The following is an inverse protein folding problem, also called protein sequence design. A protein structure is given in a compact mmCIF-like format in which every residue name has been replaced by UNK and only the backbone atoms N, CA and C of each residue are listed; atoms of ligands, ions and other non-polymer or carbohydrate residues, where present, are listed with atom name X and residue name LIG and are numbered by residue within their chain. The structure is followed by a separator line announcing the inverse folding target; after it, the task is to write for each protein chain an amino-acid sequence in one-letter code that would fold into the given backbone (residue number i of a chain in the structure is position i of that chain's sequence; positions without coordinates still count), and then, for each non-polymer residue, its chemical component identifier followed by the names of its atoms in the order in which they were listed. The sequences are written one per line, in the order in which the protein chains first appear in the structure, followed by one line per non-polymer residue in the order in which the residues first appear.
data_IF_426637989377
#
_entry.id   IF_426637989377
#
_cell.length_a   1.000
_cell.length_b   1.000
_cell.length_c   1.000
_cell.angle_alpha   90.00
_cell.angle_beta   90.00
_cell.angle_gamma   90.00
#
_symmetry.space_group_name_H-M   'P 1'
#
loop_
_entity.id
_entity.type
_entity.pdbx_description
1 polymer ?
#
# COMPACT_ATOMS: atom_id res chain seq x y z
N UNK A 1 20.15 3.52 -7.36
CA UNK A 1 18.61 4.07 -7.69
C UNK A 1 17.81 4.08 -6.96
N UNK A 2 16.83 5.09 -7.01
CA UNK A 2 15.62 5.17 -6.13
C UNK A 2 14.68 4.72 -7.09
N UNK A 3 13.60 4.03 -7.21
CA UNK A 3 12.59 3.83 -8.30
C UNK A 3 11.00 3.78 -7.55
N UNK A 4 10.17 4.62 -8.33
CA UNK A 4 8.94 5.13 -7.41
C UNK A 4 7.98 3.66 -8.60
N UNK A 5 7.08 2.88 -7.80
CA UNK A 5 6.60 1.74 -7.92
C UNK A 5 4.76 2.49 -7.58
N UNK A 6 3.56 2.49 -8.22
CA UNK A 6 2.55 2.62 -7.89
C UNK A 6 1.37 1.81 -7.97
N UNK A 7 0.95 1.43 -6.90
CA UNK A 7 -0.24 0.38 -7.09
C UNK A 7 -1.65 0.96 -6.40
N UNK A 8 -2.10 0.06 -7.19
CA UNK A 8 -3.92 0.31 -6.52
C UNK A 8 -4.80 -0.77 -6.68
N UNK A 9 -5.96 -0.87 -5.78
CA UNK A 9 -6.70 -1.74 -5.97
C UNK A 9 -8.25 -1.01 -4.91
N UNK A 10 -9.55 -1.51 -5.86
CA UNK A 10 -11.03 -0.88 -5.36
C UNK A 10 -11.26 -1.86 -4.40
N UNK A 11 -11.92 -1.01 -3.52
CA UNK A 11 -12.31 -2.12 -2.02
C UNK A 11 -13.42 -1.25 -1.59
N UNK A 12 -14.39 -2.16 -1.50
CA UNK A 12 -16.00 -1.42 -1.06
C UNK A 12 -16.24 -0.02 -1.42
N UNK A 13 -16.06 0.43 -3.35
CA UNK A 13 -15.81 1.64 -3.67
C UNK A 13 -15.16 2.79 -3.25
N UNK A 14 -13.93 2.17 -2.31
CA UNK A 14 -13.05 3.16 -2.19
C UNK A 14 -12.27 3.26 -2.93
N UNK A 15 -11.14 3.41 -2.91
CA UNK A 15 -9.94 3.72 -3.91
C UNK A 15 -8.76 3.34 -3.19
N UNK A 16 -8.08 2.81 -2.93
CA UNK A 16 -6.46 2.63 -2.26
C UNK A 16 -5.28 2.46 -3.22
N UNK A 17 -4.76 3.60 -3.16
CA UNK A 17 -3.78 3.43 -3.43
C UNK A 17 -2.71 3.41 -2.72
N UNK A 18 -1.12 2.94 -3.33
CA UNK A 18 -0.19 2.46 -2.39
C UNK A 18 0.90 2.74 -2.96
N UNK A 19 1.85 4.32 -3.39
CA UNK A 19 3.39 4.69 -3.67
C UNK A 19 4.86 4.17 -2.71
N UNK A 20 5.14 3.48 -3.64
CA UNK A 20 6.29 2.46 -2.86
C UNK A 20 7.32 3.12 -3.68
N UNK A 21 8.81 3.88 -3.28
CA UNK A 21 9.95 4.31 -3.24
C UNK A 21 10.94 3.40 -2.85
N UNK A 22 11.33 2.75 -3.81
CA UNK A 22 12.85 1.71 -3.32
C UNK A 22 13.57 2.19 -3.96
N UNK A 23 15.10 1.92 -2.52
CA UNK A 23 16.15 2.29 -2.61
C UNK A 23 17.07 2.33 -1.45
N UNK A 24 17.97 2.83 -0.82
CA UNK A 24 18.34 2.28 0.15
C UNK A 24 17.47 2.48 1.63
N UNK A 25 16.97 3.16 1.26
CA UNK A 25 15.43 3.09 2.39
C UNK A 25 14.13 3.34 1.59
N UNK A 26 13.36 2.34 1.84
CA UNK A 26 12.06 2.40 1.20
C UNK A 26 10.77 3.07 2.14
N UNK A 27 10.24 3.83 1.30
CA UNK A 27 8.89 4.63 1.56
C UNK A 27 7.67 4.58 1.05
N UNK A 28 6.44 4.38 1.62
CA UNK A 28 5.77 4.00 1.26
C UNK A 28 4.51 5.13 2.15
N UNK A 29 3.59 5.84 0.92
CA UNK A 29 2.66 6.75 1.10
C UNK A 29 1.54 5.84 0.83
N UNK A 30 0.65 5.85 1.48
CA UNK A 30 -0.76 4.99 0.95
C UNK A 30 -2.36 6.07 0.69
N UNK A 31 -2.60 6.55 0.00
CA UNK A 31 -4.31 7.03 -0.41
C UNK A 31 -5.04 6.25 -0.03
N UNK A 32 -6.24 6.94 0.68
CA UNK A 32 -7.64 6.10 -0.01
C UNK A 32 -8.42 7.50 -0.56
N UNK A 33 -9.48 7.48 -1.73
CA UNK A 33 -9.77 8.20 -2.13
C UNK A 33 -9.16 9.51 -2.67
N UNK A 34 -7.82 9.32 -2.98
CA UNK A 34 -6.70 10.54 -3.25
C UNK A 34 -6.50 11.06 -1.95
N UNK A 35 -6.95 11.06 -1.09
CA UNK A 35 -6.20 11.57 -0.07
C UNK A 35 -5.33 10.74 1.24
N UNK A 36 -3.99 11.03 1.52
CA UNK A 36 -3.11 10.95 2.42
C UNK A 36 -4.01 10.14 3.66
N UNK A 37 -3.55 8.88 3.89
CA UNK A 37 -3.78 8.09 4.70
C UNK A 37 -2.96 7.40 5.94
N UNK A 38 -1.81 7.29 5.21
CA UNK A 38 -0.72 6.55 6.00
C UNK A 38 0.66 6.40 5.13
N UNK A 39 1.75 6.50 6.25
CA UNK A 39 2.73 6.44 6.03
C UNK A 39 3.43 5.34 6.24
N UNK A 40 4.34 4.81 5.84
CA UNK A 40 5.70 3.67 6.55
C UNK A 40 7.04 4.04 5.75
N UNK A 41 7.87 3.39 6.15
CA UNK A 41 9.34 3.52 6.35
C UNK A 41 10.07 2.32 6.51
N UNK A 42 10.78 1.38 5.93
CA UNK A 42 11.91 0.15 5.92
C UNK A 42 13.27 0.16 5.45
N UNK A 43 13.75 -0.43 6.09
CA UNK A 43 15.40 -0.39 5.78
C UNK A 43 15.61 -1.92 5.15
N UNK A 44 16.24 -1.77 4.00
CA UNK A 44 16.56 -2.88 3.30
C UNK A 44 15.32 -3.70 2.63
N UNK A 45 15.42 -5.15 2.52
CA UNK A 45 14.07 -6.02 2.38
C UNK A 45 12.82 -6.62 3.03
N UNK A 46 13.44 -5.56 4.10
CA UNK A 46 12.09 -5.55 5.54
C UNK A 46 10.73 -5.18 5.26
N UNK A 47 9.41 -5.92 5.10
CA UNK A 47 8.63 -5.82 4.65
C UNK A 47 8.32 -4.66 5.49
N UNK A 48 7.23 -4.05 5.51
CA UNK A 48 6.46 -2.76 6.41
C UNK A 48 4.67 -3.03 6.16
N UNK A 49 4.24 -2.61 7.15
CA UNK A 49 2.59 -2.29 7.14
C UNK A 49 2.04 -1.47 7.30
N UNK A 50 1.45 -0.67 6.86
CA UNK A 50 0.63 0.94 6.73
C UNK A 50 -0.54 0.11 7.33
N UNK A 51 -1.54 0.14 8.37
CA UNK A 51 -2.85 0.58 8.76
C UNK A 51 -3.34 1.68 8.29
N UNK A 52 -4.78 1.71 8.30
CA UNK A 52 -5.39 2.89 7.72
C UNK A 52 -6.74 2.94 8.00
N UNK A 53 -8.20 3.07 7.88
CA UNK A 53 -9.20 3.60 7.78
C UNK A 53 -9.71 4.19 6.56
N UNK A 54 -10.70 2.91 5.98
CA UNK A 54 -11.52 3.21 4.66
C UNK A 54 -13.08 3.94 5.25
N UNK A 55 -13.70 4.98 4.61
CA UNK A 55 -14.57 5.71 5.23
C UNK A 55 -15.76 5.10 5.13
N UNK A 56 -15.96 3.99 5.27
CA UNK A 56 -17.45 3.38 5.28
C UNK A 56 -17.85 3.53 6.74
N UNK A 57 -19.31 2.47 6.46
CA UNK A 57 -20.45 3.13 7.14
C UNK A 57 -20.52 1.25 8.14
N UNK A 58 -19.88 1.28 9.23
CA UNK A 58 -18.79 1.23 10.13
C UNK A 58 -17.68 1.81 9.42
N UNK A 59 -16.93 2.73 10.10
CA UNK A 59 -15.50 2.83 9.84
C UNK A 59 -14.77 1.23 9.11
N UNK A 60 -13.86 1.04 8.42
CA UNK A 60 -13.40 0.11 8.09
C UNK A 60 -12.16 -0.41 8.43
N UNK A 61 -10.91 -0.50 9.69
CA UNK A 61 -9.62 -0.76 9.87
C UNK A 61 -9.07 -1.59 8.88
N UNK A 62 -8.18 -0.99 7.93
CA UNK A 62 -7.79 -2.37 6.84
C UNK A 62 -6.22 -1.95 7.02
N UNK A 63 -5.20 -2.69 6.23
CA UNK A 63 -3.36 -2.65 6.21
C UNK A 63 -3.29 -2.80 4.46
N UNK A 64 -1.99 -1.80 4.28
CA UNK A 64 -1.74 -2.34 2.99
C UNK A 64 0.05 -2.86 3.65
N UNK A 65 0.39 -3.69 3.29
CA UNK A 65 1.65 -4.69 3.50
C UNK A 65 2.74 -4.47 2.35
N UNK A 66 3.35 -3.64 2.62
CA UNK A 66 4.98 -3.93 0.76
C UNK A 66 5.99 -4.59 1.52
N UNK A 67 6.19 -5.98 0.20
CA UNK A 67 7.18 -6.97 0.85
C UNK A 67 8.16 -6.06 -0.26
N UNK A 68 9.74 -5.10 0.09
CA UNK A 68 10.06 -4.99 -0.83
C UNK A 68 11.20 -6.13 -1.75
N UNK A 69 11.56 -5.81 -2.73
CA UNK A 69 12.30 -7.23 -3.17
C UNK A 69 13.16 -6.58 -4.48
N UNK A 70 13.94 -7.61 -5.03
CA UNK A 70 14.79 -7.03 -6.20
C UNK A 70 13.47 -6.80 -7.36
N UNK A 71 13.21 -5.84 -8.17
CA UNK A 71 13.10 -5.33 -8.77
C UNK A 71 11.50 -4.65 -8.69
N UNK A 72 10.52 -4.92 -9.02
CA UNK A 72 8.58 -4.07 -8.90
C UNK A 72 8.36 -4.81 -6.63
N UNK A 73 8.16 -4.18 -6.28
CA UNK A 73 7.72 -4.67 -4.59
C UNK A 73 6.43 -4.92 -4.83
N UNK A 74 6.49 -6.01 -3.96
CA UNK A 74 5.08 -6.94 -3.71
C UNK A 74 3.95 -5.97 -2.70
N UNK A 75 2.77 -5.55 -3.19
CA UNK A 75 2.22 -4.52 -2.61
C UNK A 75 0.47 -5.58 -1.80
N UNK A 76 0.09 -5.89 -0.97
CA UNK A 76 -0.84 -6.54 -0.46
C UNK A 76 -1.87 -5.89 -0.11
N UNK A 77 -2.84 -5.38 0.08
CA UNK A 77 -4.54 -5.16 1.09
C UNK A 77 -4.75 -5.61 1.48
N UNK A 78 -4.84 -5.66 2.93
CA UNK A 78 -5.44 -6.50 4.03
C UNK A 78 -7.07 -6.05 4.76
N UNK A 79 -7.94 -6.38 4.33
CA UNK A 79 -8.97 -6.27 4.93
C UNK A 79 -10.07 -7.00 6.01
N UNK A 80 -10.41 -6.72 6.76
CA UNK A 80 -11.10 -7.54 7.89
C UNK A 80 -12.77 -8.31 7.08
N UNK A 81 -12.11 -10.16 7.56
CA UNK A 81 -13.00 -10.60 6.92
C UNK A 81 -13.05 -11.09 5.24
N UNK A 82 -12.04 -10.80 4.83
CA UNK A 82 -11.49 -10.36 3.00
C UNK A 82 -10.29 -11.51 3.38
N UNK A 83 -10.11 -12.03 2.06
CA UNK A 83 -8.86 -12.59 1.90
C UNK A 83 -7.65 -11.88 1.42
N UNK A 84 -6.19 -11.79 1.63
CA UNK A 84 -5.30 -11.12 1.82
C UNK A 84 -5.46 -10.48 -0.13
N UNK A 85 -5.24 -9.43 -0.68
CA UNK A 85 -5.32 -8.94 -2.03
C UNK A 85 -4.34 -8.27 -2.62
N UNK A 86 -3.65 -9.12 -3.42
CA UNK A 86 -2.35 -8.39 -4.32
C UNK A 86 -2.88 -7.37 -5.00
N UNK A 87 -2.35 -6.32 -4.56
CA UNK A 87 -2.65 -4.79 -5.44
C UNK A 87 -2.02 -4.54 -6.79
N UNK A 88 -2.89 -4.05 -7.95
CA UNK A 88 -2.35 -3.80 -9.41
C UNK A 88 -1.32 -3.01 -9.48
N UNK A 89 -0.24 -3.59 -10.09
CA UNK A 89 0.83 -2.67 -10.39
C UNK A 89 0.36 -1.39 -11.19
N UNK A 90 0.56 0.17 -11.27
CA UNK A 90 0.30 1.04 -12.09
C UNK A 90 1.30 1.60 -12.77
N UNK A 91 1.63 1.85 -13.86
CA UNK A 91 2.20 2.79 -14.64
C UNK A 91 1.98 3.51 -14.48
N UNK A 92 2.87 4.90 -14.27
CA UNK A 92 2.81 6.35 -14.19
C UNK A 92 3.10 7.00 -15.54
#
# INVERSE_FOLDING_TARGET
MRRRHHFHIDHRGHSVSATVQTGHNVEVEVLVDGKETGHGTTQDDRPVTVHLELPTDPPSQVAVRVTPGPGVPRCTFEAPGAEPQVMSPHPY
#
